data_IF_571098585941
#
_entry.id   IF_571098585941
#
_cell.length_a   1.000
_cell.length_b   1.000
_cell.length_c   1.000
_cell.angle_alpha   90.00
_cell.angle_beta   90.00
_cell.angle_gamma   90.00
#
_symmetry.space_group_name_H-M   'P 1'
#
loop_
_entity.id
_entity.type
_entity.pdbx_description
1 polymer ?
#
# COMPACT_ATOMS: atom_id res chain seq x y z
N UNK A 1 -6.73 26.36 17.49
CA UNK A 1 -5.81 25.61 16.91
C UNK A 1 -6.67 24.00 16.34
N UNK A 2 -7.29 24.26 14.89
CA UNK A 2 -7.94 23.28 15.46
C UNK A 2 -6.96 21.89 15.07
N UNK A 3 -7.11 20.47 16.09
CA UNK A 3 -6.14 19.42 16.03
C UNK A 3 -6.67 18.57 14.84
N UNK A 4 -5.83 18.71 13.72
CA UNK A 4 -5.88 17.67 12.63
C UNK A 4 -5.36 16.31 12.91
N UNK A 5 -6.31 15.30 12.72
CA UNK A 5 -6.43 14.14 12.82
C UNK A 5 -5.47 13.18 11.79
N UNK A 6 -4.57 12.46 12.05
CA UNK A 6 -3.84 11.48 11.33
C UNK A 6 -4.25 11.72 9.51
N UNK A 7 -5.91 11.40 9.89
CA UNK A 7 -6.48 10.79 8.58
C UNK A 7 -6.55 12.29 7.69
N UNK A 8 -6.71 12.87 8.10
CA UNK A 8 -6.89 14.40 7.51
C UNK A 8 -5.47 14.87 7.03
N UNK A 9 -4.64 14.07 7.43
CA UNK A 9 -3.10 14.26 6.79
C UNK A 9 -2.95 13.57 5.51
N UNK A 10 -3.46 12.40 5.88
CA UNK A 10 -3.26 10.91 4.81
C UNK A 10 -4.24 11.81 3.46
N UNK A 11 -5.21 12.35 3.85
CA UNK A 11 -6.36 12.75 2.86
C UNK A 11 -5.45 13.92 1.88
N UNK A 12 -5.26 15.19 3.05
CA UNK A 12 -4.68 16.03 2.16
C UNK A 12 -3.24 15.52 1.24
N UNK A 13 -2.86 15.17 1.85
CA UNK A 13 -1.54 14.93 0.73
C UNK A 13 -1.85 13.97 -0.26
N UNK A 14 -2.86 13.16 -0.24
CA UNK A 14 -3.00 12.28 -1.20
C UNK A 14 -4.04 12.63 -2.17
N UNK A 15 -4.90 13.39 -1.77
CA UNK A 15 -6.74 13.96 -2.52
C UNK A 15 -5.89 14.73 -3.31
N UNK A 16 -5.10 15.81 -3.57
CA UNK A 16 -4.63 16.81 -4.21
C UNK A 16 -3.61 16.22 -5.30
N UNK A 17 -3.17 14.83 -5.58
CA UNK A 17 -2.30 14.19 -6.06
C UNK A 17 -3.25 13.22 -7.07
N UNK A 18 -4.13 12.76 -6.88
CA UNK A 18 -4.96 11.19 -7.06
C UNK A 18 -4.43 11.46 -9.22
N UNK A 19 -4.58 12.59 -9.87
CA UNK A 19 -4.24 12.24 -11.18
C UNK A 19 -2.75 11.91 -11.53
N UNK A 20 -1.65 12.45 -10.62
CA UNK A 20 -0.18 12.47 -10.91
C UNK A 20 -0.47 10.70 -10.60
N UNK A 21 -0.97 10.08 -9.56
CA UNK A 21 -0.96 9.13 -8.97
C UNK A 21 -1.41 7.59 -10.19
N UNK A 22 -2.47 8.25 -11.11
CA UNK A 22 -3.05 7.30 -11.86
C UNK A 22 -2.02 7.17 -13.27
N UNK A 23 -1.03 8.14 -13.57
CA UNK A 23 0.15 8.35 -14.39
C UNK A 23 1.06 7.96 -14.13
N UNK A 24 1.33 7.82 -13.03
CA UNK A 24 3.14 7.15 -12.43
C UNK A 24 2.98 5.40 -12.65
N UNK A 25 4.17 5.46 -13.63
CA UNK A 25 4.67 4.29 -14.54
C UNK A 25 5.24 3.05 -13.30
N UNK A 26 5.73 3.92 -11.72
CA UNK A 26 6.02 2.79 -11.06
C UNK A 26 4.77 2.26 -10.23
N UNK A 27 3.36 2.98 -9.75
CA UNK A 27 2.59 2.61 -9.74
C UNK A 27 1.91 1.71 -10.49
N UNK A 28 1.73 1.85 -12.15
CA UNK A 28 0.75 1.31 -13.09
C UNK A 28 1.61 -0.24 -13.89
N UNK A 29 2.70 -0.10 -13.41
CA UNK A 29 3.71 -1.46 -14.15
C UNK A 29 4.53 -2.05 -12.85
N UNK A 30 4.33 -3.22 -12.29
CA UNK A 30 5.42 -3.78 -11.34
C UNK A 30 5.19 -5.46 -11.44
N UNK A 31 6.08 -6.11 -10.81
CA UNK A 31 6.10 -7.73 -10.21
C UNK A 31 4.85 -8.15 -9.72
N UNK A 32 4.59 -7.38 -8.62
CA UNK A 32 3.51 -7.22 -7.68
C UNK A 32 2.15 -7.01 -8.42
N UNK A 33 2.21 -6.77 -9.29
CA UNK A 33 0.33 -5.97 -9.97
C UNK A 33 0.31 -7.33 -11.01
N UNK A 34 1.76 -7.86 -11.65
CA UNK A 34 1.66 -9.18 -12.62
C UNK A 34 0.76 -10.28 -11.84
N UNK A 35 1.62 -10.62 -10.25
CA UNK A 35 1.39 -11.58 -9.73
C UNK A 35 -0.05 -11.47 -9.30
N UNK A 36 -0.27 -10.34 -8.79
CA UNK A 36 -1.73 -10.61 -8.13
C UNK A 36 -2.93 -10.52 -9.54
N UNK A 37 -2.57 -10.47 -10.41
CA UNK A 37 -3.69 -10.74 -11.60
C UNK A 37 -3.23 -12.06 -11.84
N UNK A 38 -2.16 -12.89 -12.16
CA UNK A 38 -1.85 -14.32 -11.97
C UNK A 38 -2.50 -15.44 -10.79
N UNK A 39 -2.25 -14.42 -9.91
CA UNK A 39 -2.82 -15.11 -8.55
C UNK A 39 -5.02 -14.83 -8.79
N UNK A 40 -5.28 -13.66 -8.94
CA UNK A 40 -6.67 -13.43 -9.22
C UNK A 40 -7.24 -14.01 -10.23
N UNK A 41 -6.93 -14.44 -11.38
CA UNK A 41 -7.62 -15.56 -12.34
C UNK A 41 -8.21 -17.03 -11.93
N UNK A 42 -7.40 -17.67 -10.36
CA UNK A 42 -8.03 -18.40 -9.65
C UNK A 42 -9.55 -18.55 -9.11
N UNK A 43 -9.84 -16.66 -8.74
CA UNK A 43 -11.25 -16.80 -8.40
C UNK A 43 -11.60 -15.91 -9.45
N UNK A 44 -12.33 -16.39 -10.35
CA UNK A 44 -13.00 -15.40 -11.68
C UNK A 44 -14.82 -14.73 -11.21
N UNK A 45 -15.40 -15.77 -10.40
CA UNK A 45 -16.41 -15.42 -8.91
C UNK A 45 -16.55 -14.76 -8.04
N UNK A 46 -15.27 -13.91 -7.68
CA UNK A 46 -14.72 -13.23 -6.10
C UNK A 46 -15.64 -12.12 -6.39
N UNK A 47 -15.87 -11.62 -5.43
CA UNK A 47 -15.69 -10.33 -5.07
C UNK A 47 -14.89 -9.52 -4.17
N UNK A 48 -14.38 -8.68 -4.81
CA UNK A 48 -12.96 -8.47 -4.31
C UNK A 48 -12.91 -6.93 -3.68
N UNK A 49 -12.17 -7.11 -2.45
CA UNK A 49 -11.95 -5.45 -1.63
C UNK A 49 -10.77 -5.16 -1.75
N UNK A 50 -10.77 -3.67 -2.74
CA UNK A 50 -8.95 -3.02 -3.05
C UNK A 50 -9.03 -2.28 -1.45
N UNK A 51 -8.27 -2.24 -0.79
CA UNK A 51 -8.44 -1.55 0.86
C UNK A 51 -7.24 -0.50 0.51
N UNK A 52 -7.88 0.94 0.66
CA UNK A 52 -6.58 1.89 0.16
C UNK A 52 -5.72 1.68 -1.38
N UNK A 53 -7.25 1.93 -1.88
CA UNK A 53 -6.83 1.45 -3.68
C UNK A 53 -6.12 3.20 -4.43
N UNK A 54 -6.12 3.84 -3.64
CA UNK A 54 -5.37 5.41 -4.31
C UNK A 54 -5.87 5.35 -5.24
N UNK A 55 -5.08 5.91 -6.62
CA UNK A 55 -5.80 5.87 -8.25
C UNK A 55 -6.36 4.72 -8.40
N UNK A 56 -5.74 3.64 -7.97
CA UNK A 56 -6.73 2.14 -8.78
C UNK A 56 -6.19 1.11 -9.13
N UNK A 57 -5.08 1.35 -9.62
CA UNK A 57 -4.54 0.35 -10.01
C UNK A 57 -4.11 -1.17 -9.93
N UNK A 58 -4.22 -1.62 -8.24
CA UNK A 58 -4.81 -2.97 -8.41
C UNK A 58 -6.45 -2.68 -8.68
N UNK A 59 -7.09 -2.66 -8.44
CA UNK A 59 -8.41 -2.57 -8.57
C UNK A 59 -8.17 -2.73 -10.32
N UNK A 60 -7.96 -2.11 -10.71
CA UNK A 60 -8.20 -2.40 -12.65
C UNK A 60 -7.47 -3.51 -12.84
N UNK A 61 -6.44 -4.19 -12.64
CA UNK A 61 -5.82 -5.59 -12.78
C UNK A 61 -6.77 -6.07 -11.68
N UNK A 62 -7.48 -6.53 -11.12
CA UNK A 62 -8.39 -7.05 -10.00
C UNK A 62 -9.67 -7.60 -11.32
N UNK A 63 -10.02 -6.19 -11.69
CA UNK A 63 -11.33 -6.26 -12.49
C UNK A 63 -11.30 -6.75 -13.54
N UNK A 64 -10.04 -7.29 -13.89
CA UNK A 64 -9.96 -8.14 -15.49
C UNK A 64 -9.98 -9.69 -15.34
N UNK A 65 -10.10 -9.57 -13.73
CA UNK A 65 -9.94 -11.31 -13.42
C UNK A 65 -11.25 -11.77 -12.64
N UNK A 66 -11.49 -10.68 -12.11
CA UNK A 66 -12.94 -11.16 -10.62
C UNK A 66 -14.48 -11.00 -11.46
N UNK A 67 -15.19 -11.25 -10.40
CA UNK A 67 -16.62 -10.64 -11.06
C UNK A 67 -16.94 -9.03 -10.39
N UNK A 68 -16.38 -8.68 -9.24
CA UNK A 68 -16.71 -7.58 -9.02
C UNK A 68 -15.22 -6.99 -8.07
N UNK A 69 -15.30 -6.02 -7.91
CA UNK A 69 -14.01 -5.23 -7.25
C UNK A 69 -15.04 -3.88 -6.45
N UNK A 70 -14.72 -3.60 -5.15
CA UNK A 70 -14.94 -2.89 -4.13
C UNK A 70 -14.07 -1.88 -4.48
N UNK A 71 -13.55 -0.98 -4.71
CA UNK A 71 -12.11 0.11 -4.70
C UNK A 71 -12.95 0.85 -3.66
N UNK A 72 -11.88 0.48 -2.12
CA UNK A 72 -12.25 1.02 -0.79
C UNK A 72 -11.02 2.32 -0.74
N UNK A 73 -10.82 3.50 -0.46
CA UNK A 73 -10.21 4.49 -0.14
C UNK A 73 -10.49 5.65 1.13
N UNK A 74 -9.95 6.39 1.75
CA UNK A 74 -10.52 7.23 2.58
C UNK A 74 -10.43 8.64 1.87
N UNK A 75 -9.73 8.83 0.68
CA UNK A 75 -10.08 10.16 0.15
C UNK A 75 -11.19 10.37 -1.26
N UNK A 76 -11.98 10.69 -1.03
CA UNK A 76 -13.45 10.76 -2.14
C UNK A 76 -12.58 11.52 -3.87
N UNK A 77 -11.65 12.12 -3.58
CA UNK A 77 -10.86 12.42 -4.72
C UNK A 77 -10.08 11.64 -5.55
N UNK A 78 -9.52 10.15 -4.64
CA UNK A 78 -9.16 9.13 -5.29
C UNK A 78 -9.84 8.06 -5.79
N UNK A 79 -11.30 8.49 -5.23
CA UNK A 79 -12.20 7.54 -6.18
C UNK A 79 -12.89 7.79 -6.81
N UNK A 80 -13.18 9.24 -6.80
CA UNK A 80 -13.80 10.11 -8.30
C UNK A 80 -12.27 9.41 -9.80
N UNK A 81 -11.41 9.89 -9.82
CA UNK A 81 -10.25 9.37 -10.47
C UNK A 81 -10.40 7.95 -10.69
N UNK A 82 -10.51 6.81 -9.98
CA UNK A 82 -10.83 5.42 -9.99
C UNK A 82 -12.17 5.64 -10.93
N UNK A 83 -13.20 6.09 -10.39
CA UNK A 83 -14.30 6.39 -11.36
C UNK A 83 -14.45 6.53 -13.05
N UNK A 84 -13.70 7.54 -12.96
CA UNK A 84 -13.36 8.10 -14.21
C UNK A 84 -12.64 7.23 -15.14
N UNK A 85 -11.79 6.47 -14.43
CA UNK A 85 -10.87 5.76 -15.26
C UNK A 85 -10.82 4.28 -15.41
N UNK A 86 -11.53 3.57 -14.77
CA UNK A 86 -12.74 2.58 -14.79
C UNK A 86 -13.29 3.12 -15.84
N UNK A 87 -14.18 3.61 -16.20
CA UNK A 87 -15.15 4.27 -17.32
C UNK A 87 -14.48 4.39 -18.78
N UNK A 88 -13.35 5.12 -18.52
CA UNK A 88 -12.41 5.05 -19.97
C UNK A 88 -11.94 4.00 -20.16
N UNK A 89 -11.98 3.06 -19.35
CA UNK A 89 -11.09 1.59 -19.46
C UNK A 89 -12.12 0.38 -20.13
N UNK A 90 -13.56 1.10 -19.91
CA UNK A 90 -14.70 0.21 -19.97
C UNK A 90 -14.73 -1.15 -18.75
N UNK A 91 -14.14 -1.04 -17.97
CA UNK A 91 -14.09 -1.66 -16.66
C UNK A 91 -15.76 -1.26 -15.67
N UNK A 92 -16.80 -1.95 -15.76
CA UNK A 92 -18.14 -1.73 -15.51
C UNK A 92 -18.05 -2.68 -14.24
N UNK A 93 -17.46 -3.60 -13.70
CA UNK A 93 -17.55 -4.05 -12.45
C UNK A 93 -16.61 -3.52 -11.20
N UNK A 94 -16.43 -2.07 -11.02
CA UNK A 94 -15.21 -1.52 -9.85
C UNK A 94 -16.54 -0.85 -9.43
N UNK A 95 -16.82 -0.94 -8.53
CA UNK A 95 -17.61 0.18 -7.28
C UNK A 95 -16.43 1.06 -6.42
N UNK A 96 -16.63 2.15 -6.01
CA UNK A 96 -16.34 2.70 -4.93
C UNK A 96 -17.15 3.11 -4.04
N UNK A 97 -16.35 3.25 -2.98
CA UNK A 97 -16.74 3.39 -1.37
C UNK A 97 -16.23 3.84 -0.64
N UNK A 98 -16.13 4.96 0.52
CA UNK A 98 -15.46 6.02 0.91
C UNK A 98 -15.33 5.06 2.44
N UNK A 99 -13.68 5.35 3.15
CA UNK A 99 -13.90 5.17 4.58
C UNK A 99 -12.27 4.93 4.95
N UNK A 100 -12.12 4.27 6.39
CA UNK A 100 -11.44 4.14 7.10
C UNK A 100 -11.01 2.54 6.87
N UNK A 101 -9.45 2.18 6.65
CA UNK A 101 -9.62 0.87 6.84
C UNK A 101 -9.50 -0.12 8.50
N UNK A 102 -9.62 1.06 9.65
CA UNK A 102 -9.91 0.52 10.71
C UNK A 102 -11.28 0.37 11.21
N UNK A 103 -11.98 0.57 10.25
CA UNK A 103 -13.63 0.19 10.18
C UNK A 103 -14.39 0.50 9.24
N UNK A 104 -14.04 -0.60 8.92
CA UNK A 104 -15.36 -1.35 7.18
C UNK A 104 -16.36 -1.31 7.04
N UNK A 105 -17.14 -0.01 6.17
CA UNK A 105 -18.65 -0.50 6.29
C UNK A 105 -19.23 -1.46 6.16
N UNK A 106 -18.85 -2.65 6.00
CA UNK A 106 -19.13 -4.02 5.14
C UNK A 106 -19.66 -4.94 6.13
N UNK A 107 -20.70 -5.68 5.90
CA UNK A 107 -21.21 -6.95 7.20
C UNK A 107 -20.09 -7.76 6.84
N UNK A 108 -19.98 -8.92 8.28
CA UNK A 108 -19.58 -9.97 7.80
C UNK A 108 -19.55 -10.84 6.54
N UNK A 109 -18.26 -11.29 6.22
CA UNK A 109 -18.21 -12.61 5.43
C UNK A 109 -18.65 -12.33 4.16
N UNK A 110 -18.73 -11.19 3.52
CA UNK A 110 -19.06 -10.48 2.26
C UNK A 110 -17.82 -10.32 0.95
N UNK A 111 -16.57 -10.63 1.28
CA UNK A 111 -15.82 -10.46 0.55
C UNK A 111 -14.69 -12.15 0.21
N UNK A 112 -14.56 -12.42 -1.05
CA UNK A 112 -13.84 -13.61 -1.29
C UNK A 112 -12.45 -13.40 -0.86
N UNK A 113 -11.85 -11.99 -1.83
CA UNK A 113 -10.58 -11.22 -1.62
C UNK A 113 -10.39 -10.18 -1.00
N UNK A 114 -9.90 -9.75 -0.06
CA UNK A 114 -8.62 -8.38 0.05
C UNK A 114 -7.80 -8.00 -0.43
N UNK A 115 -7.54 -7.13 -1.06
CA UNK A 115 -6.17 -6.72 -1.63
C UNK A 115 -5.98 -5.44 -1.02
N UNK A 116 -4.68 -5.22 -0.56
CA UNK A 116 -4.06 -3.82 0.05
C UNK A 116 -2.52 -3.69 -0.92
N UNK A 117 -2.38 -2.30 -1.76
CA UNK A 117 -1.24 -2.07 -2.37
C UNK A 117 -0.45 -0.74 -1.86
N UNK A 118 0.98 -0.42 -1.35
CA UNK A 118 0.98 0.56 -0.95
C UNK A 118 0.09 1.83 0.10
N UNK A 119 -0.27 0.88 0.91
CA UNK A 119 -1.11 1.84 1.73
C UNK A 119 -1.15 1.33 3.03
N UNK A 120 -0.86 0.19 3.52
CA UNK A 120 -0.76 -0.22 5.28
C UNK A 120 0.18 1.09 5.76
N UNK A 121 1.39 1.25 5.26
CA UNK A 121 2.27 2.04 5.62
C UNK A 121 1.79 3.75 6.37
N UNK A 122 0.42 3.34 5.91
CA UNK A 122 -0.14 4.64 6.09
C UNK A 122 -1.37 4.56 7.46
N UNK A 123 -1.94 4.03 7.41
CA UNK A 123 -3.03 3.07 8.43
C UNK A 123 -2.33 3.20 10.03
N UNK A 124 -3.20 4.10 10.44
CA UNK A 124 -3.14 4.20 12.02
C UNK A 124 -2.99 3.40 12.67
N UNK A 125 -4.05 2.10 12.68
CA UNK A 125 -4.01 0.98 13.45
C UNK A 125 -3.75 0.03 12.78
N UNK A 126 -2.83 -0.43 12.11
CA UNK A 126 -2.64 -1.36 11.05
C UNK A 126 -3.82 -3.16 11.46
N UNK A 127 -3.07 -3.90 12.89
CA UNK A 127 -3.86 -4.21 13.74
C UNK A 127 -5.28 -4.89 13.82
N UNK A 128 -5.96 -3.28 13.96
CA UNK A 128 -7.32 -2.88 13.49
C UNK A 128 -8.07 -3.34 12.10
N UNK A 129 -7.22 -2.81 11.80
CA UNK A 129 -7.59 -2.81 10.16
C UNK A 129 -7.46 -4.07 9.77
N UNK A 130 -6.60 -5.12 10.00
CA UNK A 130 -6.43 -6.79 9.89
C UNK A 130 -7.65 -7.53 10.42
N UNK A 131 -7.97 -6.76 11.55
CA UNK A 131 -9.00 -7.43 12.05
C UNK A 131 -10.41 -7.47 11.68
N UNK A 132 -10.49 -6.52 10.90
CA UNK A 132 -11.67 -5.96 10.09
C UNK A 132 -11.73 -6.89 8.68
N UNK A 133 -10.35 -6.64 8.49
CA UNK A 133 -10.16 -7.57 7.00
C UNK A 133 -10.56 -9.14 7.27
N UNK A 134 -10.37 -9.56 8.73
CA UNK A 134 -10.78 -10.97 8.68
C UNK A 134 -11.91 -10.95 9.07
N UNK A 135 -12.81 -10.37 9.70
CA UNK A 135 -14.15 -9.65 9.64
C UNK A 135 -14.91 -10.15 8.47
N UNK A 136 -14.96 -8.86 7.30
CA UNK A 136 -15.23 -9.02 5.83
C UNK A 136 -15.08 -9.83 5.11
N UNK A 137 -13.72 -10.75 5.24
CA UNK A 137 -13.28 -11.92 4.31
C UNK A 137 -14.43 -13.06 4.69
N UNK A 138 -14.68 -13.98 3.72
CA UNK A 138 -15.55 -15.32 4.05
C UNK A 138 -14.44 -16.15 4.98
N UNK A 139 -15.09 -17.15 5.55
CA UNK A 139 -14.45 -18.20 5.52
C UNK A 139 -14.06 -18.56 4.26
N UNK A 140 -12.49 -18.94 4.26
CA UNK A 140 -11.48 -19.68 3.22
C UNK A 140 -11.08 -17.90 2.69
N UNK A 141 -12.18 -17.39 3.09
CA UNK A 141 -11.23 -15.58 2.02
C UNK A 141 -9.98 -15.21 2.21
N UNK A 142 -9.52 -14.77 0.97
CA UNK A 142 -7.66 -14.42 0.95
C UNK A 142 -7.63 -12.75 1.28
N UNK A 143 -6.69 -12.98 2.09
CA UNK A 143 -6.36 -11.65 1.88
C UNK A 143 -4.09 -11.53 1.24
N UNK A 144 -4.81 -10.26 0.08
CA UNK A 144 -3.21 -10.46 -0.29
C UNK A 144 -2.45 -9.13 0.40
N UNK A 145 -1.39 -8.60 0.53
CA UNK A 145 -0.98 -7.57 1.11
C UNK A 145 0.24 -7.47 0.07
N UNK A 146 0.71 -6.19 -0.43
CA UNK A 146 1.71 -5.56 -1.06
C UNK A 146 2.21 -4.55 -0.53
N UNK A 147 3.32 -4.22 -0.21
CA UNK A 147 3.47 -2.66 0.35
C UNK A 147 5.07 -2.80 0.38
N UNK A 148 5.83 -1.78 0.58
CA UNK A 148 7.33 -1.11 0.80
C UNK A 148 7.66 -2.03 2.65
N UNK A 149 8.40 -3.01 2.43
CA UNK A 149 9.16 -3.96 3.37
C UNK A 149 10.57 -3.30 4.50
N UNK A 150 10.22 -3.60 5.81
CA UNK A 150 11.31 -3.28 6.71
C UNK A 150 12.50 -4.19 6.58
N UNK A 151 13.31 -3.72 6.35
CA UNK A 151 14.52 -4.77 6.48
C UNK A 151 14.39 -5.37 7.76
N UNK A 152 13.71 -5.13 9.04
CA UNK A 152 13.62 -5.87 10.18
C UNK A 152 15.18 -5.95 11.19
N UNK A 153 16.64 -5.19 10.35
CA UNK A 153 17.52 -5.36 11.25
C UNK A 153 17.50 -3.66 11.83
N UNK A 154 17.90 -3.69 13.09
CA UNK A 154 17.47 -2.04 13.82
C UNK A 154 17.97 -0.67 13.30
N UNK A 155 19.18 -0.87 12.90
CA UNK A 155 19.97 0.33 12.02
C UNK A 155 19.60 0.57 10.68
N UNK A 156 19.35 -0.03 9.79
CA UNK A 156 18.63 -0.33 8.46
C UNK A 156 17.02 -0.16 8.35
N UNK A 157 16.14 -0.65 9.38
CA UNK A 157 15.10 -0.05 10.00
C UNK A 157 14.81 1.78 10.05
N UNK A 158 16.05 2.01 11.27
CA UNK A 158 15.44 3.24 11.51
C UNK A 158 15.76 4.38 10.32
N UNK A 159 17.10 4.09 9.80
CA UNK A 159 17.17 4.67 8.43
C UNK A 159 16.19 4.59 6.98
N UNK A 160 15.13 3.77 6.95
CA UNK A 160 13.98 3.79 5.89
C UNK A 160 12.97 4.58 6.56
N UNK A 161 12.29 4.46 7.97
CA UNK A 161 11.52 4.96 8.71
C UNK A 161 11.92 6.56 8.40
N UNK A 162 13.25 7.03 8.83
CA UNK A 162 13.63 8.38 8.79
C UNK A 162 13.28 8.82 7.35
N UNK A 163 13.47 8.41 6.66
CA UNK A 163 13.63 9.09 4.99
C UNK A 163 12.16 8.85 4.73
N UNK A 164 11.65 7.92 4.98
CA UNK A 164 10.20 7.67 4.66
C UNK A 164 8.96 9.06 5.33
N UNK A 165 9.47 9.03 6.63
CA UNK A 165 8.93 10.25 7.22
C UNK A 165 8.87 11.57 6.88
N UNK A 166 10.18 11.48 6.79
CA UNK A 166 10.76 12.94 6.12
C UNK A 166 9.96 13.25 5.15
N UNK A 167 10.14 12.24 3.66
CA UNK A 167 9.34 12.55 2.75
C UNK A 167 7.47 13.09 2.90
N UNK A 168 7.61 11.71 3.79
CA UNK A 168 6.01 11.81 3.65
C UNK A 168 5.34 12.16 4.99
N UNK A 169 4.62 12.89 5.46
CA UNK A 169 4.47 13.41 6.63
C UNK A 169 3.43 12.77 7.18
N UNK A 170 2.27 11.97 6.29
CA UNK A 170 1.21 10.79 6.79
C UNK A 170 1.85 9.50 6.97
N UNK A 171 3.20 9.11 6.61
CA UNK A 171 3.76 7.91 6.92
C UNK A 171 3.48 7.31 7.91
N UNK A 172 3.34 6.28 8.87
CA UNK A 172 3.36 5.33 10.07
C UNK A 172 4.66 4.78 10.25
N UNK A 173 4.87 3.55 9.19
CA UNK A 173 5.26 2.83 9.16
C UNK A 173 5.57 1.66 8.27
N UNK A 174 6.82 1.52 7.82
CA UNK A 174 6.98 0.08 6.69
C UNK A 174 7.19 -0.77 7.51
N UNK A 175 6.56 -2.39 7.68
CA UNK A 175 6.42 -3.48 8.54
C UNK A 175 7.64 -4.34 7.89
N UNK A 176 8.20 -5.20 8.92
CA UNK A 176 9.20 -6.21 8.58
C UNK A 176 8.40 -7.23 8.36
N UNK A 177 9.00 -8.07 7.45
CA UNK A 177 7.95 -9.66 7.37
C UNK A 177 7.57 -10.23 8.90
N UNK A 178 8.89 -10.69 10.15
CA UNK A 178 8.32 -10.85 11.19
C UNK A 178 7.07 -9.53 11.67
N UNK A 179 6.73 -8.69 11.83
CA UNK A 179 6.23 -7.54 11.98
C UNK A 179 4.73 -8.12 11.34
N UNK A 180 4.52 -8.14 10.20
CA UNK A 180 3.76 -8.83 9.43
C UNK A 180 2.58 -9.89 9.69
N UNK A 181 3.90 -11.41 9.95
CA UNK A 181 3.64 -12.69 10.56
C UNK A 181 2.84 -12.51 11.39
N UNK A 182 3.56 -11.35 12.58
CA UNK A 182 2.49 -11.20 13.67
C UNK A 182 1.19 -10.96 13.93
N UNK A 183 1.26 -9.41 13.04
CA UNK A 183 -0.04 -9.09 12.85
C UNK A 183 -1.27 -9.72 12.12
N UNK A 184 -0.56 -10.45 11.10
CA UNK A 184 -1.74 -11.52 10.31
C UNK A 184 -2.16 -12.63 11.51
N UNK A 185 -1.31 -13.12 12.20
CA UNK A 185 -1.84 -14.40 13.37
C UNK A 185 -2.60 -13.59 14.37
N UNK A 186 -2.43 -12.22 15.16
CA UNK A 186 -3.18 -11.73 15.72
C UNK A 186 -4.61 -11.20 15.45
N UNK A 187 -4.44 -10.80 14.37
CA UNK A 187 -5.99 -11.07 13.25
C UNK A 187 -6.42 -12.15 12.88
N UNK A 188 -6.05 -13.08 13.53
CA UNK A 188 -7.15 -14.74 13.33
C UNK A 188 -6.78 -14.75 11.87
N UNK A 189 -5.83 -14.54 11.29
CA UNK A 189 -5.52 -14.92 9.56
C UNK A 189 -4.55 -16.00 9.85
N UNK A 190 -3.91 -16.99 8.87
CA UNK A 190 -3.23 -18.02 8.41
C UNK A 190 -2.31 -17.08 7.49
N UNK A 191 -1.32 -17.07 7.32
CA UNK A 191 0.06 -16.76 6.80
C UNK A 191 0.19 -17.81 5.80
N UNK A 192 0.14 -18.07 3.97
CA UNK A 192 0.42 -18.78 3.36
C UNK A 192 1.77 -19.01 2.86
N UNK A 193 2.06 -17.34 2.26
CA UNK A 193 2.72 -17.06 1.11
C UNK A 193 3.19 -15.75 1.72
N UNK A 194 4.90 -15.72 1.33
CA UNK A 194 5.76 -14.40 1.59
C UNK A 194 6.91 -14.29 0.72
N UNK A 195 6.51 -13.34 -0.26
CA UNK A 195 7.50 -13.15 -1.56
C UNK A 195 8.14 -11.96 -0.88
N UNK A 196 9.54 -11.95 -1.31
CA UNK A 196 10.13 -10.20 -1.43
C UNK A 196 10.57 -10.05 -2.77
N UNK A 197 10.76 -8.57 -2.92
CA UNK A 197 11.04 -8.25 -4.21
C UNK A 197 11.95 -6.64 -3.78
N UNK A 198 13.25 -6.49 -4.53
CA UNK A 198 13.51 -5.55 -4.36
C UNK A 198 13.00 -4.36 -5.90
N UNK A 199 12.88 -2.73 -4.97
CA UNK A 199 12.21 -2.00 -5.77
C UNK A 199 13.54 -0.58 -5.76
N UNK A 200 14.05 -0.25 -6.79
CA UNK A 200 14.63 0.59 -7.44
C UNK A 200 13.62 1.59 -7.45
N UNK A 201 14.14 2.96 -6.36
CA UNK A 201 13.68 4.38 -6.40
C UNK A 201 14.32 5.58 -6.63
N UNK A 202 14.11 6.24 -8.15
CA UNK A 202 14.70 7.56 -7.87
C UNK A 202 14.47 8.88 -7.38
N UNK A 203 15.35 9.78 -6.79
CA UNK A 203 15.34 10.53 -5.70
C UNK A 203 14.70 11.18 -6.26
N UNK A 204 14.67 12.19 -7.24
CA UNK A 204 14.17 13.44 -7.75
C UNK A 204 12.10 12.97 -7.62
N UNK A 205 12.02 11.83 -8.42
CA UNK A 205 10.82 11.36 -8.86
C UNK A 205 10.00 10.75 -7.34
N UNK A 206 10.90 10.54 -6.91
CA UNK A 206 10.71 9.79 -5.31
C UNK A 206 10.04 10.74 -4.50
N UNK A 207 10.99 12.00 -4.47
CA UNK A 207 10.22 13.13 -3.67
C UNK A 207 9.47 14.12 -4.29
N UNK A 208 9.19 14.12 -5.78
CA UNK A 208 8.17 14.95 -6.19
C UNK A 208 7.17 14.43 -6.19
N UNK A 209 6.66 13.04 -5.79
CA UNK A 209 5.86 12.44 -6.05
C UNK A 209 4.56 12.74 -4.59
N UNK A 210 5.50 13.08 -3.66
CA UNK A 210 4.80 13.58 -2.52
C UNK A 210 4.85 15.22 -2.27
N UNK A 211 5.61 16.07 -2.56
CA UNK A 211 5.55 17.47 -2.89
C UNK A 211 6.14 17.42 -2.08
N UNK A 212 7.64 16.43 -1.51
CA UNK A 212 7.75 16.86 -0.44
C UNK A 212 8.73 18.40 -0.54
N UNK A 213 8.88 18.75 0.49
CA UNK A 213 9.28 19.95 0.89
C UNK A 213 10.80 20.47 0.74
N UNK A 214 11.44 21.23 0.10
CA UNK A 214 12.86 22.02 -0.35
C UNK A 214 13.77 21.31 0.90
N UNK A 215 13.29 21.86 1.80
CA UNK A 215 14.30 21.81 3.25
C UNK A 215 13.97 20.15 3.82
N UNK A 216 13.15 19.72 3.58
CA UNK A 216 13.02 18.14 3.93
C UNK A 216 13.55 17.22 2.70
N UNK A 217 13.49 17.47 1.29
CA UNK A 217 14.43 17.15 0.78
C UNK A 217 15.95 17.01 0.61
N UNK A 218 16.24 18.18 1.47
CA UNK A 218 17.82 18.60 1.47
C UNK A 218 17.90 17.76 2.90
N UNK A 219 17.02 17.66 3.76
CA UNK A 219 17.33 16.91 4.73
C UNK A 219 17.29 15.57 4.74
N UNK A 220 16.47 14.78 3.88
CA UNK A 220 17.13 12.94 3.31
C UNK A 220 18.14 13.27 2.83
N UNK A 221 18.80 14.09 2.17
CA UNK A 221 20.12 14.04 1.86
C UNK A 221 21.41 14.43 2.33
N UNK A 222 21.27 14.89 3.32
CA UNK A 222 22.12 15.16 4.03
C UNK A 222 21.76 13.76 5.35
N UNK A 223 21.13 13.34 5.38
CA UNK A 223 20.58 11.97 6.40
C UNK A 223 21.69 11.00 5.45
N UNK A 224 21.33 10.37 3.83
CA UNK A 224 22.12 9.58 3.29
C UNK A 224 23.07 9.96 3.22
N UNK A 225 23.84 11.05 3.22
CA UNK A 225 25.34 11.07 2.96
C UNK A 225 25.77 10.90 4.02
N UNK A 226 25.15 11.19 5.54
CA UNK A 226 26.00 10.55 6.52
C UNK A 226 25.62 9.47 6.82
N UNK A 227 25.04 8.83 6.15
CA UNK A 227 24.65 6.98 6.60
C UNK A 227 26.19 6.27 6.35
N UNK A 228 25.95 5.03 7.76
CA UNK A 228 27.07 4.33 7.54
C UNK A 228 27.25 3.39 6.10
N UNK A 229 28.00 2.76 5.92
CA UNK A 229 28.29 1.75 4.63
C UNK A 229 27.73 1.03 4.73
N UNK A 230 27.53 0.15 6.15
CA UNK A 230 26.08 -1.07 5.92
C UNK A 230 24.85 -0.39 5.50
N UNK A 231 24.32 0.19 5.70
CA UNK A 231 23.27 1.15 5.40
C UNK A 231 23.34 1.53 3.79
N UNK A 232 24.14 2.49 3.64
CA UNK A 232 24.60 2.58 2.11
C UNK A 232 24.82 1.38 1.43
N UNK A 233 25.42 0.27 1.30
CA UNK A 233 25.24 -0.99 0.37
C UNK A 233 23.59 -1.51 0.21
N UNK A 234 23.64 -1.79 1.74
CA UNK A 234 22.44 -2.31 1.67
C UNK A 234 21.12 -1.82 1.00
N UNK A 235 20.87 -0.51 1.19
CA UNK A 235 20.18 -0.01 0.16
C UNK A 235 20.50 0.93 -1.34
N UNK A 236 21.88 0.01 -1.66
CA UNK A 236 22.43 -0.09 -3.19
C UNK A 236 22.20 2.14 -3.25
N UNK A 237 22.64 2.69 -2.19
CA UNK A 237 22.70 4.08 -2.05
C UNK A 237 23.22 5.07 -3.10
N UNK A 238 22.80 5.83 -4.12
CA UNK A 238 24.00 6.13 -5.30
C UNK A 238 23.95 7.44 -4.50
N UNK A 239 24.83 8.28 -5.41
CA UNK A 239 25.34 9.91 -5.34
C UNK A 239 24.37 10.79 -5.75
N UNK A 240 23.34 10.77 -6.18
CA UNK A 240 21.94 11.61 -6.67
C UNK A 240 20.80 11.17 -5.41
N UNK A 241 21.50 10.22 -4.51
CA UNK A 241 20.54 9.85 -3.75
C UNK A 241 19.30 8.92 -4.18
N UNK A 242 19.26 8.44 -5.11
CA UNK A 242 18.73 7.15 -5.42
C UNK A 242 19.70 5.93 -4.59
N UNK A 243 18.30 5.22 -4.85
CA UNK A 243 18.26 4.16 -3.79
C UNK A 243 17.34 2.77 -4.09
N UNK A 244 17.33 1.54 -3.40
CA UNK A 244 16.76 0.48 -3.20
C UNK A 244 15.77 -0.31 -2.06
N UNK A 245 14.73 -0.05 -1.74
CA UNK A 245 14.03 -0.63 -0.86
C UNK A 245 13.72 -2.19 -1.53
N UNK A 246 13.24 -2.50 -0.18
CA UNK A 246 12.54 -3.96 -0.20
C UNK A 246 11.27 -3.75 -0.07
N UNK A 247 10.47 -4.98 -1.05
CA UNK A 247 8.83 -4.49 -1.05
C UNK A 247 8.45 -6.22 -0.66
N UNK A 248 6.97 -6.48 0.10
CA UNK A 248 6.68 -7.47 0.20
C UNK A 248 5.46 -8.06 -0.36
N UNK A 249 5.18 -9.52 -0.70
CA UNK A 249 3.94 -9.04 -1.21
C UNK A 249 3.10 -10.60 -0.18
N UNK A 250 2.52 -10.81 0.89
CA UNK A 250 1.88 -11.68 1.47
C UNK A 250 0.70 -11.83 1.27
N UNK A 251 0.27 -13.46 1.12
CA UNK A 251 -0.88 -14.09 0.93
C UNK A 251 -1.14 -14.69 2.39
N UNK A 252 -2.49 -14.58 2.73
CA UNK A 252 -2.62 -15.31 4.34
C UNK A 252 -4.43 -15.85 3.71
N UNK A 253 -4.84 -16.33 4.68
CA UNK A 253 -6.78 -16.69 4.64
C UNK A 253 -7.41 -16.48 6.21
N UNK A 254 -8.75 -16.76 6.14
CA UNK A 254 -9.34 -16.72 6.89
C UNK A 254 -9.71 -18.05 7.31
N UNK A 255 -9.34 -18.65 8.48
CA UNK A 255 -9.89 -20.07 8.63
C UNK A 255 -11.20 -20.57 8.29
N UNK A 256 -11.39 -21.91 7.86
CA UNK A 256 -12.95 -22.34 7.56
C UNK A 256 -13.88 -22.31 8.84
#
# INVERSE_FOLDING_TARGET
>A
MTTRSHHDNVEKQFGSQANAYLTSTVHASGRDLQRLGERLSAFPQARVLDMGCGAGHASFVAAQHVKQVVAYDLSSQMLEVVAKAAKDRGLDNIATRQGYAESLPFEDNVFDVVISRYSAHHWHDVGRALREVNRVLKPGGVLIVMDVMSPGHPVRDIWLQTVEALRDTSHVRNYSSGEWLSLINDANLIADTLLTDRLALEFSSWVARMRTPAALSDAIRAYQQSASEQVKDYFALQEDGSFTSDTIMVEAHKAG
#
